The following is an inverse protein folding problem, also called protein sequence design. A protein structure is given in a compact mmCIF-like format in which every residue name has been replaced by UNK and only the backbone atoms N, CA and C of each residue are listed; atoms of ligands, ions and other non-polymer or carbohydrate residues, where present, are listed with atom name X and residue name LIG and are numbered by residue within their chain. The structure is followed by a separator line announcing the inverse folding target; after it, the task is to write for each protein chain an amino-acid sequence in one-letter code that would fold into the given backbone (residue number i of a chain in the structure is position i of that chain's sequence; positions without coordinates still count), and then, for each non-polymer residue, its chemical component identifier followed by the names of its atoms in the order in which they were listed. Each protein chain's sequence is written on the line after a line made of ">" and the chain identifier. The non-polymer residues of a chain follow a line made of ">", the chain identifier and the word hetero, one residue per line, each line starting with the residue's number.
data_IF_691520708618
#
_entry.id   IF_691520708618
#
_cell.length_a   1.000
_cell.length_b   1.000
_cell.length_c   1.000
_cell.angle_alpha   90.00
_cell.angle_beta   90.00
_cell.angle_gamma   90.00
#
_symmetry.space_group_name_H-M   'P 1'
#
loop_
_entity.id
_entity.type
_entity.pdbx_description
1 polymer ?
#
# COMPACT_ATOMS: atom_id res chain seq x y z
N UNK A 1 -24.16 -0.93 -5.40
CA UNK A 1 -22.39 -0.64 -5.24
C UNK A 1 -22.05 -1.57 -6.63
N UNK A 2 -21.29 -1.46 -7.54
CA UNK A 2 -21.29 -2.39 -8.38
C UNK A 2 -20.24 -3.32 -8.38
N UNK A 3 -19.94 -4.86 -8.24
CA UNK A 3 -18.74 -5.32 -7.74
C UNK A 3 -17.82 -5.25 -8.52
N UNK A 4 -17.14 -5.00 -7.89
CA UNK A 4 -15.40 -4.93 -8.48
C UNK A 4 -14.82 -6.05 -9.25
N UNK A 5 -15.05 -6.36 -10.49
CA UNK A 5 -14.24 -7.23 -10.99
C UNK A 5 -12.80 -7.58 -11.14
N UNK A 6 -12.37 -8.76 -10.23
CA UNK A 6 -11.04 -8.80 -10.61
C UNK A 6 -10.44 -10.44 -11.12
N UNK A 7 -9.63 -10.29 -12.23
CA UNK A 7 -9.64 -11.91 -12.38
C UNK A 7 -8.33 -12.26 -12.48
N UNK A 8 -6.85 -11.25 -11.91
CA UNK A 8 -6.02 -11.88 -12.33
C UNK A 8 -4.95 -11.03 -11.18
N UNK A 9 -3.85 -11.72 -10.23
CA UNK A 9 -3.15 -11.03 -9.21
C UNK A 9 -2.59 -9.96 -9.50
N UNK A 10 -2.88 -8.74 -9.03
CA UNK A 10 -2.13 -7.12 -8.87
C UNK A 10 -2.52 -6.28 -9.93
N UNK A 11 -3.49 -7.05 -10.35
CA UNK A 11 -4.20 -5.89 -11.53
C UNK A 11 -5.09 -5.12 -10.46
N UNK A 12 -5.54 -5.02 -9.54
CA UNK A 12 -6.45 -4.39 -8.85
C UNK A 12 -6.12 -3.97 -7.58
N UNK A 13 -5.73 -3.09 -7.07
CA UNK A 13 -5.48 -3.19 -5.45
C UNK A 13 -5.68 -1.86 -4.65
N UNK A 14 -6.11 -2.22 -3.60
CA UNK A 14 -6.65 -1.22 -2.64
C UNK A 14 -5.26 -0.84 -1.88
N UNK A 15 -4.98 0.86 -1.55
CA UNK A 15 -4.37 1.59 -1.08
C UNK A 15 -5.29 2.51 0.01
N UNK A 16 -4.67 1.73 1.48
CA UNK A 16 -4.81 3.03 2.28
C UNK A 16 -4.04 3.36 3.65
N UNK A 17 -4.06 3.94 4.31
CA UNK A 17 -3.32 4.21 5.29
C UNK A 17 -3.64 4.51 6.91
N UNK A 18 -3.31 4.09 7.93
CA UNK A 18 -3.91 3.78 9.09
C UNK A 18 -2.40 4.57 9.97
N UNK A 19 -3.15 5.44 10.93
CA UNK A 19 -2.52 6.10 11.98
C UNK A 19 -3.06 7.43 12.40
N UNK A 20 -2.31 8.13 13.45
CA UNK A 20 -1.05 8.07 13.58
C UNK A 20 -1.17 7.36 15.06
N UNK A 21 -0.21 5.85 14.74
CA UNK A 21 0.45 5.10 16.20
C UNK A 21 1.54 5.98 16.46
N UNK A 22 1.72 5.35 18.15
CA UNK A 22 3.15 6.15 19.18
C UNK A 22 4.22 6.16 18.21
N UNK A 23 5.40 6.44 18.26
CA UNK A 23 6.38 6.96 16.98
C UNK A 23 7.27 6.07 17.79
N UNK A 24 8.08 5.15 16.62
CA UNK A 24 9.06 4.28 16.97
C UNK A 24 10.13 5.57 16.46
N UNK A 25 11.37 4.55 17.23
CA UNK A 25 12.84 4.93 17.03
C UNK A 25 13.25 5.80 15.59
N UNK A 26 12.63 5.18 14.83
CA UNK A 26 12.98 5.32 13.18
C UNK A 26 12.02 6.56 12.82
N UNK A 27 11.28 7.43 13.46
CA UNK A 27 10.31 8.12 13.69
C UNK A 27 9.24 7.94 12.72
N UNK A 28 8.51 6.10 12.19
CA UNK A 28 7.52 5.86 11.78
C UNK A 28 6.54 6.66 12.60
N UNK A 29 5.19 6.77 11.99
CA UNK A 29 4.14 7.41 12.51
C UNK A 29 2.63 6.05 11.90
N UNK A 30 2.58 5.82 10.57
CA UNK A 30 2.20 5.56 9.71
C UNK A 30 2.18 4.52 9.30
N UNK A 31 1.28 3.50 8.62
CA UNK A 31 1.20 2.81 8.22
C UNK A 31 0.76 2.38 6.83
N UNK A 32 1.38 2.44 5.47
CA UNK A 32 1.01 1.84 4.33
C UNK A 32 0.26 0.63 4.01
N UNK A 33 -1.04 0.50 3.73
CA UNK A 33 -1.33 -0.95 3.72
C UNK A 33 -1.80 -0.62 1.69
N UNK A 34 -1.37 -1.78 0.83
CA UNK A 34 -1.52 -2.41 0.14
C UNK A 34 -2.07 -3.51 -0.26
N UNK A 35 -3.11 -4.06 -0.69
CA UNK A 35 -4.08 -5.25 -1.09
C UNK A 35 -4.49 -5.28 -2.16
N UNK A 36 -3.67 -6.70 -2.61
CA UNK A 36 -4.48 -7.04 -3.79
C UNK A 36 -5.75 -8.04 -3.48
N UNK A 37 -6.58 -7.36 -4.54
CA UNK A 37 -8.15 -7.67 -4.41
C UNK A 37 -8.40 -8.85 -5.21
N UNK A 38 -7.42 -9.50 -5.71
CA UNK A 38 -7.69 -11.09 -6.34
C UNK A 38 -6.90 -12.12 -5.31
N UNK A 39 -5.90 -11.90 -4.93
CA UNK A 39 -5.03 -12.77 -4.11
C UNK A 39 -5.75 -12.77 -2.45
N UNK A 40 -6.16 -11.38 -2.30
CA UNK A 40 -6.21 -11.12 -0.70
C UNK A 40 -4.81 -10.88 0.06
N UNK A 41 -3.74 -10.65 -0.74
CA UNK A 41 -2.15 -10.55 -0.45
C UNK A 41 -2.30 -9.18 -0.02
N UNK A 42 -1.53 -9.05 1.74
CA UNK A 42 -1.30 -7.78 2.03
C UNK A 42 -0.28 -7.45 2.46
N UNK A 43 0.60 -6.06 1.72
CA UNK A 43 1.59 -5.47 2.00
C UNK A 43 1.48 -4.54 3.13
N UNK A 44 2.43 -4.01 4.00
CA UNK A 44 2.41 -3.36 5.07
C UNK A 44 3.69 -2.43 5.04
N UNK A 45 3.83 -1.59 5.25
CA UNK A 45 5.17 -0.25 4.46
C UNK A 45 5.22 0.41 5.98
N UNK A 46 6.21 0.96 6.76
CA UNK A 46 5.59 2.07 7.52
C UNK A 46 6.33 2.81 7.33
N UNK A 47 5.87 4.06 7.36
CA UNK A 47 5.91 5.38 6.96
C UNK A 47 6.18 6.84 7.81
N UNK A 48 6.80 7.66 7.96
CA UNK A 48 7.10 8.67 8.97
C UNK A 48 6.47 9.65 8.32
N UNK A 49 5.89 10.28 7.48
CA UNK A 49 4.47 11.03 6.60
C UNK A 49 3.86 10.67 5.87
N UNK A 50 2.54 10.98 5.54
CA UNK A 50 1.68 10.84 4.86
C UNK A 50 1.70 11.43 3.74
N UNK A 51 2.46 12.02 3.09
CA UNK A 51 2.96 13.09 1.92
C UNK A 51 2.80 11.98 0.69
N UNK A 52 2.04 12.79 -0.02
CA UNK A 52 1.86 11.83 -1.35
C UNK A 52 2.97 11.31 -2.25
N UNK A 53 4.12 12.12 -2.22
CA UNK A 53 5.23 12.02 -2.72
C UNK A 53 5.87 10.72 -2.32
N UNK A 54 5.56 10.84 -0.99
CA UNK A 54 6.05 9.37 0.13
C UNK A 54 5.87 7.99 -0.57
N UNK A 55 3.97 8.24 -0.27
CA UNK A 55 4.03 7.11 -0.35
C UNK A 55 4.04 6.44 -2.08
N UNK A 56 3.75 7.71 -2.96
CA UNK A 56 3.81 7.01 -4.26
C UNK A 56 5.25 6.58 -4.38
N UNK A 57 6.64 7.02 -3.87
CA UNK A 57 7.30 6.19 -4.18
C UNK A 57 7.53 5.02 -3.53
N UNK A 58 7.48 4.62 -2.23
CA UNK A 58 7.18 3.50 -1.35
C UNK A 58 6.48 2.56 -2.41
N UNK A 59 5.06 2.86 -2.85
CA UNK A 59 4.52 2.02 -3.66
C UNK A 59 5.38 1.41 -5.31
N UNK A 60 5.89 2.91 -5.75
CA UNK A 60 6.88 2.31 -6.70
C UNK A 60 7.81 1.40 -6.49
N UNK A 61 8.59 1.90 -5.52
CA UNK A 61 9.66 0.81 -5.19
C UNK A 61 9.34 -0.65 -4.89
N UNK A 62 8.24 -0.56 -4.06
CA UNK A 62 8.47 -1.88 -3.19
C UNK A 62 6.86 -2.58 -3.90
N UNK A 63 6.24 -1.79 -4.64
CA UNK A 63 4.97 -2.78 -5.36
C UNK A 63 4.70 -3.00 -6.48
N UNK A 64 4.82 -1.79 -7.28
CA UNK A 64 5.35 -1.80 -8.96
C UNK A 64 6.47 -2.71 -9.61
N UNK A 65 7.55 -2.28 -9.06
CA UNK A 65 8.95 -2.62 -9.26
C UNK A 65 9.03 -4.04 -9.14
N UNK A 66 7.91 -4.74 -8.43
CA UNK A 66 8.22 -6.60 -8.22
C UNK A 66 7.15 -7.15 -8.75
N UNK A 67 5.82 -6.46 -8.76
CA UNK A 67 4.93 -7.33 -9.41
C UNK A 67 3.90 -6.71 -10.68
N UNK A 68 4.86 -5.36 -11.38
CA UNK A 68 4.09 -4.68 -12.12
C UNK A 68 3.03 -3.91 -12.15
N UNK A 69 2.34 -3.69 -12.85
CA UNK A 69 1.16 -2.13 -12.88
C UNK A 69 0.33 -3.28 -12.67
N UNK A 70 -0.95 -2.41 -11.86
CA UNK A 70 -2.54 -2.76 -11.84
C UNK A 70 -3.15 -2.45 -13.43
#
# INVERSE_FOLDING_TARGET
>A
MKPIIVSEPWHTVGIDITGPFTKTRRGNRFILVVVDYFTKWVELFPLQSTKATTIAQIFLDEVLCRFGFP
#
